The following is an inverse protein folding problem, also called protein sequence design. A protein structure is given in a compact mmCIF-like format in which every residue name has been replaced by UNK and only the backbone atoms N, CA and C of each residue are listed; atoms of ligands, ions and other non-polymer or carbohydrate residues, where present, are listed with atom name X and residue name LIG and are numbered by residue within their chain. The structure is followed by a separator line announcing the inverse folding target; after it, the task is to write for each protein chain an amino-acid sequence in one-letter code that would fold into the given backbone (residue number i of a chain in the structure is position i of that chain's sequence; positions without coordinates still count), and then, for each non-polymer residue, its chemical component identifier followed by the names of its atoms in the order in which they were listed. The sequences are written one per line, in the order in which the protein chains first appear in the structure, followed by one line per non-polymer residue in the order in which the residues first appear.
data_IF_376176473304
#
_entry.id   IF_376176473304
#
_cell.length_a   1.000
_cell.length_b   1.000
_cell.length_c   1.000
_cell.angle_alpha   90.00
_cell.angle_beta   90.00
_cell.angle_gamma   90.00
#
_symmetry.space_group_name_H-M   'P 1'
#
loop_
_entity.id
_entity.type
_entity.pdbx_description
1 polymer ?
#
# COMPACT_ATOMS: atom_id res chain seq x y z
N UNK A 1 57.26 2.95 56.88
CA UNK A 1 57.94 3.69 55.74
C UNK A 1 57.01 3.19 54.72
N UNK A 2 56.43 4.84 54.48
CA UNK A 2 55.34 5.40 53.53
C UNK A 2 55.37 4.03 52.23
N UNK A 3 54.27 3.92 51.46
CA UNK A 3 53.61 5.02 51.14
C UNK A 3 52.12 3.90 50.19
N UNK A 4 51.02 4.82 50.09
CA UNK A 4 49.44 4.46 50.17
C UNK A 4 49.68 3.91 48.59
N UNK A 5 49.02 2.87 48.20
CA UNK A 5 48.30 2.63 47.19
C UNK A 5 47.00 2.67 46.90
N UNK A 6 46.49 4.07 46.85
CA UNK A 6 45.03 4.24 46.31
C UNK A 6 44.38 3.41 45.38
N UNK A 7 43.23 3.04 45.27
CA UNK A 7 42.35 2.27 44.37
C UNK A 7 42.06 3.62 43.29
N UNK A 8 42.67 3.78 42.32
CA UNK A 8 41.67 4.31 41.31
C UNK A 8 40.99 3.67 40.05
N UNK A 9 39.73 3.71 40.28
CA UNK A 9 38.66 2.92 39.11
C UNK A 9 39.33 3.74 38.25
N UNK A 10 39.57 3.51 36.90
CA UNK A 10 39.90 4.81 35.59
C UNK A 10 38.26 3.95 35.33
N UNK A 11 37.39 4.73 35.03
CA UNK A 11 35.47 5.16 34.17
C UNK A 11 36.14 5.54 33.18
N UNK A 12 36.14 5.00 32.13
CA UNK A 12 36.26 5.48 30.75
C UNK A 12 34.98 5.59 29.98
N UNK A 13 34.59 7.00 30.31
CA UNK A 13 33.80 7.40 29.75
C UNK A 13 34.25 8.19 28.35
N UNK A 14 33.95 6.86 27.19
CA UNK A 14 34.03 7.55 25.55
C UNK A 14 33.11 8.35 25.17
N UNK A 15 32.62 9.52 25.60
CA UNK A 15 32.14 10.43 25.08
C UNK A 15 32.91 10.63 23.77
N UNK A 16 32.16 10.20 22.77
CA UNK A 16 32.51 10.52 21.34
C UNK A 16 31.41 11.51 20.84
N UNK A 17 31.89 12.80 21.24
CA UNK A 17 31.00 13.92 20.49
C UNK A 17 31.90 14.01 19.12
N UNK A 18 31.43 13.57 18.08
CA UNK A 18 31.55 13.61 16.51
C UNK A 18 31.10 14.63 16.26
N UNK A 19 31.77 16.20 15.92
CA UNK A 19 31.29 17.04 15.46
C UNK A 19 31.89 16.89 14.03
N UNK A 20 30.40 16.97 12.99
CA UNK A 20 30.61 16.56 11.62
C UNK A 20 30.47 17.79 10.88
N UNK A 21 30.99 19.05 10.98
CA UNK A 21 30.66 20.12 10.01
C UNK A 21 31.44 19.62 8.88
N UNK A 22 29.57 19.03 7.83
CA UNK A 22 29.44 19.45 6.81
C UNK A 22 28.50 20.59 6.59
N UNK A 23 28.59 22.14 6.80
CA UNK A 23 27.52 22.76 5.85
C UNK A 23 27.68 22.11 4.31
N UNK A 24 26.61 20.98 4.47
CA UNK A 24 25.52 21.26 3.29
C UNK A 24 24.21 20.72 3.60
N UNK A 25 23.83 22.20 3.91
CA UNK A 25 21.90 22.54 4.18
C UNK A 25 21.68 22.23 2.92
N UNK A 26 22.07 21.43 1.98
CA UNK A 26 20.60 20.76 0.98
C UNK A 26 19.42 21.39 1.45
N UNK A 27 19.07 23.01 1.13
CA UNK A 27 17.75 22.93 1.78
C UNK A 27 16.89 21.72 0.87
N UNK A 28 15.64 21.16 1.92
CA UNK A 28 14.44 20.39 1.04
C UNK A 28 14.22 21.00 -0.07
N UNK A 29 13.71 20.98 -1.44
CA UNK A 29 13.94 21.21 -2.99
C UNK A 29 12.20 20.72 -2.81
N UNK A 30 11.55 21.73 -2.55
CA UNK A 30 10.22 21.12 -2.46
C UNK A 30 9.99 20.51 -4.16
N UNK A 31 9.08 18.73 -4.19
CA UNK A 31 9.31 18.30 -5.52
C UNK A 31 9.18 18.62 -7.01
N UNK A 32 10.21 19.18 -7.47
CA UNK A 32 10.23 19.44 -9.15
C UNK A 32 9.00 19.28 -9.75
N UNK A 33 8.38 20.53 -10.30
CA UNK A 33 7.15 20.42 -11.19
C UNK A 33 7.38 19.25 -12.63
N UNK A 34 6.79 17.97 -12.06
CA UNK A 34 7.04 16.72 -13.24
C UNK A 34 7.43 17.17 -14.61
N UNK A 35 8.05 16.92 -15.29
CA UNK A 35 7.33 16.97 -17.01
C UNK A 35 6.38 15.23 -16.82
N UNK A 36 5.47 15.66 -17.14
CA UNK A 36 4.09 14.26 -17.57
C UNK A 36 4.79 13.40 -18.29
N UNK A 37 4.70 12.29 -17.58
CA UNK A 37 5.14 10.90 -18.23
C UNK A 37 4.30 10.19 -19.02
N UNK A 38 2.80 11.05 -18.80
CA UNK A 38 2.29 10.65 -19.36
C UNK A 38 1.26 8.95 -19.17
N UNK A 39 2.20 8.56 -18.03
CA UNK A 39 1.37 7.29 -17.15
C UNK A 39 0.02 7.02 -16.98
N UNK A 40 -0.97 8.13 -17.12
CA UNK A 40 -2.46 7.63 -17.32
C UNK A 40 -2.82 7.28 -15.90
N UNK A 41 -3.53 6.34 -16.02
CA UNK A 41 -3.95 5.65 -14.40
C UNK A 41 -2.89 4.64 -13.90
N UNK A 42 -1.54 4.82 -14.47
CA UNK A 42 -0.78 4.33 -13.58
C UNK A 42 0.25 4.93 -12.91
N UNK A 43 -0.24 6.08 -13.11
CA UNK A 43 0.35 7.66 -12.28
C UNK A 43 0.48 7.27 -10.69
N UNK A 44 1.82 6.65 -10.10
CA UNK A 44 1.93 6.67 -8.99
C UNK A 44 1.19 8.06 -8.07
N UNK A 45 0.95 7.64 -6.51
CA UNK A 45 0.25 8.49 -5.92
C UNK A 45 1.04 9.78 -5.26
N UNK A 46 0.84 10.57 -5.42
CA UNK A 46 1.67 11.79 -4.40
C UNK A 46 0.44 12.53 -3.59
N UNK A 47 0.93 12.55 -2.40
CA UNK A 47 0.18 13.92 -2.01
C UNK A 47 -0.05 14.68 -2.25
N UNK A 48 -1.79 15.48 -2.64
CA UNK A 48 -1.93 16.78 -3.75
C UNK A 48 -1.17 18.01 -3.14
N UNK A 49 -1.16 17.86 -1.34
CA UNK A 49 -0.52 19.31 -0.80
C UNK A 49 0.05 19.14 0.25
N UNK A 50 0.39 19.84 1.02
CA UNK A 50 0.83 20.32 2.40
C UNK A 50 0.19 19.51 3.60
N UNK A 51 -0.15 18.93 4.53
CA UNK A 51 -0.41 18.59 5.56
C UNK A 51 -1.15 19.54 6.74
N UNK A 52 0.17 20.52 6.33
CA UNK A 52 0.20 21.82 7.70
C UNK A 52 -0.88 22.82 6.59
N UNK A 53 -1.37 23.03 5.31
CA UNK A 53 -2.09 23.43 4.86
C UNK A 53 -3.52 23.45 4.71
N UNK A 54 -3.78 22.61 4.99
CA UNK A 54 -5.10 22.46 5.34
C UNK A 54 -6.07 23.45 6.12
N UNK A 55 -7.17 23.16 5.14
CA UNK A 55 -8.28 24.56 6.17
C UNK A 55 -8.44 23.86 7.68
N UNK A 56 -8.22 24.32 8.90
CA UNK A 56 -8.83 24.11 9.85
C UNK A 56 -10.48 24.52 9.98
N UNK A 57 -10.63 23.66 11.14
CA UNK A 57 -11.97 23.30 11.48
C UNK A 57 -12.76 24.85 11.52
N UNK A 58 -13.42 25.46 11.45
CA UNK A 58 -13.85 26.94 11.85
C UNK A 58 -14.41 26.70 13.49
N UNK A 59 -13.59 27.89 14.64
CA UNK A 59 -14.11 28.07 15.46
C UNK A 59 -15.65 27.91 15.75
N UNK A 60 -15.42 26.78 16.98
CA UNK A 60 -16.79 26.26 17.12
C UNK A 60 -16.77 24.79 17.23
N UNK A 61 -16.67 24.05 15.55
CA UNK A 61 -16.77 22.87 15.00
C UNK A 61 -16.01 22.04 14.88
N UNK A 62 -15.93 20.94 15.15
CA UNK A 62 -14.68 19.60 15.41
C UNK A 62 -15.54 18.48 13.98
N UNK A 63 -14.29 17.70 13.36
CA UNK A 63 -14.96 16.76 12.76
C UNK A 63 -15.71 15.67 13.60
N UNK A 64 -16.92 15.11 13.34
CA UNK A 64 -17.55 14.06 13.93
C UNK A 64 -17.91 12.73 12.94
N UNK A 65 -17.36 12.61 11.92
CA UNK A 65 -17.31 12.05 10.70
C UNK A 65 -16.33 12.12 9.26
N UNK A 66 -15.47 10.94 9.12
CA UNK A 66 -14.58 11.17 7.86
C UNK A 66 -15.37 9.98 7.32
N UNK A 67 -15.30 9.62 5.94
CA UNK A 67 -15.11 8.43 4.88
C UNK A 67 -14.20 9.06 4.28
N UNK A 68 -13.08 7.50 3.79
CA UNK A 68 -12.46 7.20 2.52
C UNK A 68 -12.69 6.64 1.65
N UNK A 69 -12.71 6.92 0.35
CA UNK A 69 -13.18 6.02 -0.84
C UNK A 69 -11.15 5.86 -1.52
N UNK A 70 -10.14 4.75 -1.19
CA UNK A 70 -9.28 4.91 -1.98
C UNK A 70 -9.08 3.35 -3.05
N UNK A 71 -8.37 3.80 -4.26
CA UNK A 71 -7.96 2.68 -5.45
C UNK A 71 -6.84 1.88 -4.55
N UNK A 72 -6.74 0.88 -4.60
CA UNK A 72 -5.78 -0.16 -4.35
C UNK A 72 -4.35 0.40 -5.26
N UNK A 73 -3.27 0.31 -4.25
CA UNK A 73 -1.91 1.04 -4.58
C UNK A 73 -1.36 0.24 -5.71
N UNK A 74 0.05 1.29 -5.87
CA UNK A 74 0.47 0.69 -7.30
C UNK A 74 1.25 -0.48 -7.52
N UNK A 75 0.84 -1.24 -8.47
CA UNK A 75 1.13 -3.51 -8.66
C UNK A 75 1.78 -3.20 -9.66
N UNK A 76 2.44 -4.45 -9.92
CA UNK A 76 2.66 -4.98 -11.01
C UNK A 76 1.81 -5.14 -12.46
N UNK A 77 2.00 -5.87 -12.86
CA UNK A 77 1.41 -6.82 -14.46
C UNK A 77 0.54 -7.24 -13.73
N UNK A 78 -0.90 -7.14 -14.27
CA UNK A 78 -1.97 -8.16 -14.16
C UNK A 78 -1.81 -9.83 -14.18
N UNK A 79 -1.05 -10.01 -15.45
CA UNK A 79 -0.86 -11.40 -15.62
C UNK A 79 0.42 -11.69 -16.31
N UNK A 80 0.81 -12.75 -16.73
CA UNK A 80 1.65 -13.06 -18.00
C UNK A 80 0.86 -12.67 -18.77
N UNK A 81 1.13 -11.88 -20.08
CA UNK A 81 0.76 -11.45 -21.32
C UNK A 81 1.73 -10.59 -21.89
N UNK A 82 1.50 -9.21 -21.70
CA UNK A 82 2.07 -8.27 -22.79
C UNK A 82 3.55 -8.80 -22.66
N UNK A 83 4.51 -8.52 -21.61
CA UNK A 83 5.62 -9.02 -21.30
C UNK A 83 5.79 -10.63 -22.14
N UNK A 84 5.50 -11.57 -22.08
CA UNK A 84 5.50 -12.96 -22.65
C UNK A 84 5.34 -12.31 -24.12
N UNK A 85 4.71 -11.65 -24.16
CA UNK A 85 4.32 -11.21 -26.25
C UNK A 85 5.49 -10.60 -26.68
N UNK A 86 5.80 -9.51 -25.67
CA UNK A 86 7.45 -9.44 -26.00
C UNK A 86 8.45 -9.90 -26.09
N UNK A 87 8.68 -10.53 -25.32
CA UNK A 87 9.90 -11.80 -25.12
C UNK A 87 9.73 -12.60 -26.70
N UNK A 88 8.67 -12.66 -26.55
CA UNK A 88 8.43 -13.72 -27.64
C UNK A 88 8.91 -13.14 -28.77
N UNK A 89 8.23 -11.83 -29.70
CA UNK A 89 8.90 -11.43 -30.53
C UNK A 89 10.43 -11.00 -30.52
N UNK A 90 10.99 -10.64 -29.46
CA UNK A 90 12.20 -10.09 -29.25
C UNK A 90 13.01 -11.34 -29.52
N UNK A 91 12.69 -12.41 -29.26
CA UNK A 91 13.12 -14.25 -29.57
C UNK A 91 13.32 -14.55 -30.99
N UNK A 92 12.00 -13.89 -31.87
CA UNK A 92 11.54 -14.45 -33.19
C UNK A 92 12.96 -13.41 -33.91
N UNK A 93 12.92 -12.18 -33.20
CA UNK A 93 13.70 -11.14 -34.23
C UNK A 93 14.97 -11.48 -33.62
N UNK A 94 15.69 -12.20 -33.25
CA UNK A 94 16.71 -12.27 -32.56
C UNK A 94 17.55 -13.67 -33.68
N UNK A 95 16.04 -14.53 -34.09
CA UNK A 95 16.29 -15.89 -34.88
C UNK A 95 16.78 -15.90 -35.97
N UNK A 96 15.66 -14.76 -36.81
CA UNK A 96 15.51 -13.72 -37.88
C UNK A 96 17.02 -12.99 -38.19
N UNK A 97 17.96 -12.96 -37.18
CA UNK A 97 18.98 -11.48 -37.00
C UNK A 97 18.33 -10.22 -37.23
N UNK A 98 17.15 -9.75 -37.01
CA UNK A 98 16.50 -8.75 -37.59
C UNK A 98 16.96 -7.56 -36.21
N UNK A 99 17.51 -7.80 -35.03
CA UNK A 99 17.81 -6.61 -33.97
C UNK A 99 18.30 -5.83 -34.83
N UNK A 100 18.03 -4.67 -34.25
CA UNK A 100 19.43 -3.52 -33.93
C UNK A 100 20.25 -3.76 -32.99
N UNK A 101 21.17 -2.89 -32.71
CA UNK A 101 22.20 -2.88 -31.93
C UNK A 101 21.18 -2.83 -30.56
N UNK A 102 20.58 -2.06 -30.28
CA UNK A 102 19.58 -1.46 -29.19
C UNK A 102 18.52 -2.69 -28.79
N UNK A 103 17.96 -2.94 -30.07
CA UNK A 103 17.79 -4.40 -29.87
C UNK A 103 17.88 -5.60 -28.91
N UNK A 104 19.34 -6.10 -29.32
CA UNK A 104 20.11 -6.68 -28.79
C UNK A 104 20.39 -6.38 -27.13
N UNK A 105 19.92 -5.77 -26.44
CA UNK A 105 19.63 -5.28 -25.35
C UNK A 105 18.59 -5.78 -24.66
N UNK A 106 17.49 -5.52 -25.28
CA UNK A 106 16.56 -5.17 -24.59
C UNK A 106 15.27 -6.83 -24.39
N UNK A 107 16.29 -8.07 -24.28
CA UNK A 107 16.02 -9.08 -24.10
C UNK A 107 16.30 -8.96 -22.81
N UNK A 108 17.55 -8.96 -22.24
CA UNK A 108 17.63 -8.34 -20.66
C UNK A 108 16.55 -8.13 -19.98
N UNK A 109 16.28 -6.84 -20.09
CA UNK A 109 15.24 -5.81 -19.66
C UNK A 109 13.82 -6.80 -19.41
N UNK A 110 13.73 -7.36 -20.58
CA UNK A 110 12.70 -8.20 -20.52
C UNK A 110 12.80 -9.26 -19.76
N UNK A 111 13.70 -10.24 -19.47
CA UNK A 111 13.81 -11.19 -18.58
C UNK A 111 13.62 -10.63 -17.00
N UNK A 112 14.42 -9.35 -16.89
CA UNK A 112 14.45 -8.85 -15.50
C UNK A 112 13.33 -8.29 -15.25
N UNK A 113 12.15 -7.55 -16.18
CA UNK A 113 10.58 -7.40 -16.02
C UNK A 113 9.87 -8.47 -15.19
N UNK A 114 9.65 -9.56 -15.91
CA UNK A 114 9.58 -10.56 -16.18
C UNK A 114 9.53 -11.12 -14.54
N UNK A 115 10.52 -11.37 -14.37
CA UNK A 115 11.41 -12.30 -12.69
C UNK A 115 10.83 -11.07 -11.93
N UNK A 116 11.16 -9.60 -12.04
CA UNK A 116 10.48 -8.69 -11.56
C UNK A 116 8.66 -9.07 -10.73
N UNK A 117 8.12 -9.23 -12.08
CA UNK A 117 6.56 -9.37 -11.41
C UNK A 117 6.15 -10.89 -11.15
N UNK A 118 6.81 -12.30 -11.61
CA UNK A 118 6.96 -13.47 -11.49
C UNK A 118 7.57 -13.50 -9.51
N UNK A 119 8.32 -13.02 -9.20
CA UNK A 119 8.53 -12.72 -7.85
C UNK A 119 8.06 -11.60 -6.89
N UNK A 120 7.11 -10.73 -7.57
CA UNK A 120 6.44 -9.93 -6.87
C UNK A 120 6.10 -10.24 -5.37
N UNK A 121 6.52 -9.71 -4.74
CA UNK A 121 5.79 -10.10 -3.05
C UNK A 121 6.18 -10.98 -2.25
N UNK A 122 7.42 -11.49 -2.77
CA UNK A 122 7.97 -12.81 -2.62
C UNK A 122 8.57 -12.52 -1.03
N UNK A 123 8.15 -13.11 0.07
CA UNK A 123 8.77 -12.55 1.37
C UNK A 123 8.62 -11.15 1.81
N UNK A 124 7.66 -10.64 1.35
CA UNK A 124 6.68 -9.44 1.90
C UNK A 124 5.49 -9.88 2.79
N UNK A 125 5.97 -9.43 4.18
CA UNK A 125 4.56 -9.85 5.04
C UNK A 125 3.09 -9.14 4.49
N UNK A 126 1.95 -9.81 4.62
CA UNK A 126 1.08 -9.36 4.34
C UNK A 126 0.36 -9.69 2.51
N UNK A 127 1.37 -10.50 1.81
CA UNK A 127 1.34 -10.85 0.58
C UNK A 127 0.86 -12.84 0.97
N UNK A 128 -0.05 -12.62 0.65
CA UNK A 128 -0.33 -14.43 0.50
C UNK A 128 0.51 -14.84 -0.51
N UNK A 129 0.43 -14.47 -1.83
CA UNK A 129 0.55 -15.13 -2.83
C UNK A 129 1.37 -14.50 -3.77
N UNK A 130 2.83 -14.37 -4.06
CA UNK A 130 3.98 -13.73 -4.96
C UNK A 130 3.95 -13.98 -6.53
N UNK A 131 3.75 -12.65 -7.43
CA UNK A 131 3.88 -13.05 -8.46
C UNK A 131 2.89 -11.90 -8.86
N UNK A 132 2.19 -12.11 -9.83
CA UNK A 132 1.39 -11.07 -11.11
C UNK A 132 0.27 -10.32 -10.44
N UNK A 133 -0.05 -9.47 -10.32
CA UNK A 133 -1.26 -8.49 -10.12
C UNK A 133 -0.92 -7.93 -8.63
N UNK A 134 0.08 -8.47 -8.03
CA UNK A 134 0.48 -8.10 -6.36
C UNK A 134 0.84 -6.71 -6.75
N UNK A 135 0.53 -5.97 -5.31
CA UNK A 135 1.13 -4.90 -4.78
C UNK A 135 2.49 -4.60 -4.75
N UNK A 136 3.38 -3.67 -5.50
CA UNK A 136 4.48 -3.26 -5.29
C UNK A 136 4.69 -2.16 -3.74
N UNK A 137 5.59 -2.48 -3.25
CA UNK A 137 6.38 -1.76 -2.55
C UNK A 137 5.77 -0.31 -2.28
N UNK A 138 5.76 0.24 -3.65
CA UNK A 138 5.03 1.77 -3.61
C UNK A 138 4.46 1.49 -3.69
N UNK A 139 3.02 0.87 -3.82
CA UNK A 139 2.15 0.43 -3.71
C UNK A 139 1.31 0.39 -2.10
N UNK A 140 2.38 -0.48 -0.93
CA UNK A 140 1.97 -0.44 0.29
C UNK A 140 2.59 1.17 0.92
N UNK A 141 3.57 1.70 0.64
CA UNK A 141 4.06 2.85 1.20
C UNK A 141 2.55 4.27 0.54
N UNK A 142 2.02 3.75 -0.36
CA UNK A 142 1.19 4.62 -0.90
C UNK A 142 0.11 4.57 0.20
N UNK A 143 -0.54 3.47 0.91
CA UNK A 143 -1.59 3.13 1.86
C UNK A 143 -1.09 3.66 3.36
N UNK A 144 0.21 3.24 3.48
CA UNK A 144 0.68 3.82 5.02
C UNK A 144 0.92 4.67 5.02
N UNK A 145 1.17 6.08 4.18
CA UNK A 145 1.31 7.44 4.13
C UNK A 145 -0.12 7.52 4.01
N UNK A 146 -0.81 7.23 3.50
CA UNK A 146 -2.52 7.69 3.82
C UNK A 146 -3.51 7.70 4.76
N UNK A 147 -2.57 6.36 5.79
CA UNK A 147 -3.53 6.10 7.43
C UNK A 147 -2.69 7.19 8.02
N UNK A 148 -0.76 7.71 8.10
CA UNK A 148 -0.46 8.41 8.47
C UNK A 148 -1.07 9.71 8.31
N UNK A 149 -1.22 10.38 7.30
CA UNK A 149 -1.88 11.94 7.12
C UNK A 149 -3.42 11.55 7.31
N UNK A 150 -3.86 10.39 7.53
CA UNK A 150 -5.44 10.64 8.50
C UNK A 150 -5.52 10.56 9.68
N UNK A 151 -4.54 10.03 10.44
CA UNK A 151 -3.95 10.09 11.92
C UNK A 151 -3.69 11.49 12.54
N UNK A 152 -3.38 12.15 11.63
CA UNK A 152 -2.27 13.27 11.62
C UNK A 152 -3.41 14.31 11.79
N UNK A 153 -4.67 14.46 10.27
CA UNK A 153 -5.54 15.55 10.32
C UNK A 153 -6.22 15.23 11.05
N UNK A 154 -6.76 13.83 11.56
CA UNK A 154 -8.35 14.16 12.49
C UNK A 154 -8.06 12.89 13.52
N UNK A 155 -6.97 13.90 14.67
CA UNK A 155 -6.66 13.64 15.88
C UNK A 155 -8.04 13.00 16.95
N UNK A 156 -8.38 14.48 16.82
CA UNK A 156 -9.48 14.27 17.71
C UNK A 156 -11.00 12.77 17.69
N UNK A 157 -11.21 13.21 16.23
CA UNK A 157 -11.74 12.11 15.71
C UNK A 157 -11.57 10.50 15.44
N UNK A 158 -9.94 10.62 15.16
CA UNK A 158 -9.87 8.67 15.05
C UNK A 158 -9.46 8.43 16.81
N UNK A 159 -9.35 9.37 17.88
CA UNK A 159 -9.13 9.12 19.47
C UNK A 159 -10.90 8.48 19.80
N UNK A 160 -11.73 9.11 19.44
CA UNK A 160 -12.87 9.03 19.88
C UNK A 160 -13.04 7.59 20.16
N UNK A 161 -14.50 6.90 20.85
CA UNK A 161 -14.86 5.58 21.27
C UNK A 161 -15.48 4.39 19.62
N UNK A 162 -15.92 5.84 18.40
CA UNK A 162 -16.23 5.16 17.62
C UNK A 162 -15.17 4.14 16.99
N UNK A 163 -16.02 3.58 16.41
CA UNK A 163 -15.43 2.31 15.53
C UNK A 163 -15.36 2.63 14.01
N UNK A 164 -13.99 1.85 13.79
CA UNK A 164 -13.78 2.17 12.18
C UNK A 164 -14.06 0.78 11.24
N UNK A 165 -15.25 1.43 10.67
CA UNK A 165 -15.79 0.07 9.71
C UNK A 165 -14.56 0.00 8.34
N UNK A 166 -14.00 -1.08 7.63
CA UNK A 166 -12.91 -1.04 6.62
C UNK A 166 -13.84 -2.00 5.41
N UNK A 167 -14.00 -1.48 4.35
CA UNK A 167 -14.49 -2.66 3.36
C UNK A 167 -13.27 -2.33 2.22
N UNK A 168 -13.60 -3.44 1.51
CA UNK A 168 -12.96 -4.05 0.30
C UNK A 168 -13.59 -4.46 -0.76
N UNK A 169 -13.67 -4.41 -1.73
CA UNK A 169 -14.10 -5.09 -2.79
C UNK A 169 -14.10 -6.50 -2.98
N UNK A 170 -12.72 -7.09 -2.38
CA UNK A 170 -12.46 -8.51 -2.34
C UNK A 170 -11.68 -9.08 -2.89
N UNK A 171 -11.36 -8.14 -3.92
CA UNK A 171 -10.19 -8.11 -4.93
C UNK A 171 -8.80 -8.55 -4.26
N UNK A 172 -8.11 -9.35 -4.42
CA UNK A 172 -6.73 -9.57 -3.46
C UNK A 172 -5.75 -8.04 -3.65
N UNK A 173 -5.66 -7.57 -4.38
CA UNK A 173 -5.01 -6.12 -4.37
C UNK A 173 -6.09 -5.36 -3.79
N UNK A 174 -7.36 -4.81 -3.52
CA UNK A 174 -7.89 -4.29 -2.79
C UNK A 174 -7.80 -4.60 -1.18
N UNK A 175 -8.04 -5.63 -1.25
CA UNK A 175 -8.11 -6.66 0.39
C UNK A 175 -6.39 -5.76 0.74
N UNK A 176 -5.07 -6.58 0.13
CA UNK A 176 -4.26 -6.25 0.69
C UNK A 176 -4.25 -4.60 0.93
N UNK A 177 -4.13 -4.06 0.21
CA UNK A 177 -4.27 -2.06 0.21
C UNK A 177 -5.22 -1.96 1.72
N UNK A 178 -5.88 -2.37 1.49
CA UNK A 178 -7.03 -1.93 2.90
C UNK A 178 -6.28 -2.43 4.37
N UNK A 179 -5.61 -4.16 4.14
CA UNK A 179 -4.41 -4.87 4.90
C UNK A 179 -3.77 -3.51 5.45
N UNK A 180 -2.96 -3.22 4.40
CA UNK A 180 -1.48 -2.39 4.72
C UNK A 180 -2.00 -0.88 5.26
N UNK A 181 -3.15 -0.08 5.01
CA UNK A 181 -3.47 1.04 5.44
C UNK A 181 -4.34 0.18 6.64
N UNK A 182 -4.95 -0.08 7.72
CA UNK A 182 -5.43 -0.63 8.44
C UNK A 182 -3.88 -1.00 9.19
N UNK A 183 -3.35 -1.76 9.10
CA UNK A 183 -1.78 -1.94 9.58
C UNK A 183 -1.17 -1.18 10.18
N UNK A 184 -1.30 0.32 8.90
CA UNK A 184 -0.51 1.39 9.74
C UNK A 184 -1.29 2.00 10.65
N UNK A 185 -2.41 2.13 10.23
CA UNK A 185 -3.17 2.69 11.96
C UNK A 185 -2.45 2.06 13.00
N UNK A 186 -2.82 0.92 12.82
CA UNK A 186 -2.86 0.32 14.54
C UNK A 186 -1.24 0.55 14.79
N UNK A 187 -0.12 -0.05 13.84
CA UNK A 187 1.23 0.34 13.99
C UNK A 187 1.59 1.98 14.37
N UNK A 188 0.94 2.46 14.18
CA UNK A 188 0.61 4.36 14.56
C UNK A 188 -0.12 4.22 15.73
N UNK A 189 -1.12 3.89 16.16
CA UNK A 189 -1.74 3.70 17.14
C UNK A 189 -2.64 2.47 17.73
N UNK A 190 -1.66 1.56 18.40
CA UNK A 190 -2.36 0.31 18.72
C UNK A 190 -3.58 0.21 19.41
N UNK A 191 -4.02 1.15 20.30
CA UNK A 191 -5.17 1.13 20.76
C UNK A 191 -6.50 1.21 19.51
N UNK A 192 -6.05 1.91 18.01
CA UNK A 192 -7.24 1.57 17.15
C UNK A 192 -7.40 -0.12 16.72
N UNK A 193 -6.96 -0.91 17.42
CA UNK A 193 -7.04 -2.28 16.86
C UNK A 193 -8.41 -3.06 17.35
N UNK A 194 -8.94 -2.68 19.10
CA UNK A 194 -10.31 -3.03 19.00
C UNK A 194 -11.35 -2.11 18.34
N UNK A 195 -11.14 -1.51 17.74
CA UNK A 195 -11.99 -0.39 16.61
C UNK A 195 -12.19 -0.43 15.73
N UNK A 196 -11.21 -1.18 14.91
CA UNK A 196 -11.20 -2.04 13.13
C UNK A 196 -12.15 -2.62 13.41
N UNK A 197 -13.35 -2.62 12.57
CA UNK A 197 -14.15 -3.72 12.35
C UNK A 197 -14.42 -3.55 10.67
N UNK A 198 -13.89 -4.96 10.31
CA UNK A 198 -13.85 -5.29 8.77
C UNK A 198 -15.46 -5.92 8.47
N UNK A 199 -15.73 -5.06 7.36
CA UNK A 199 -16.91 -5.21 6.97
C UNK A 199 -17.43 -6.38 5.89
N UNK A 200 -15.81 -6.60 5.03
CA UNK A 200 -15.69 -7.26 3.73
C UNK A 200 -15.05 -8.51 3.97
N UNK A 201 -14.34 -8.80 5.28
CA UNK A 201 -13.85 -9.91 5.61
C UNK A 201 -13.30 -10.02 7.10
N UNK A 202 -13.75 -11.29 7.45
CA UNK A 202 -14.13 -11.81 8.42
C UNK A 202 -12.58 -11.93 9.88
N UNK A 203 -11.70 -11.50 8.98
CA UNK A 203 -10.32 -11.90 9.27
C UNK A 203 -9.20 -10.60 8.71
N UNK A 204 -8.55 -9.86 9.39
CA UNK A 204 -7.46 -8.95 8.76
C UNK A 204 -6.17 -9.80 8.54
N UNK A 205 -6.13 -10.88 8.15
CA UNK A 205 -5.15 -12.01 7.70
C UNK A 205 -5.01 -11.52 6.53
N UNK A 206 -3.65 -11.19 5.34
CA UNK A 206 -3.24 -11.50 4.31
C UNK A 206 -2.81 -13.50 4.21
N UNK A 207 -4.10 -14.36 4.54
CA UNK A 207 -4.27 -15.42 4.25
C UNK A 207 -5.89 -15.94 4.00
N UNK A 208 -6.59 -15.31 4.25
CA UNK A 208 -8.09 -15.08 4.32
C UNK A 208 -8.52 -14.51 2.58
N UNK A 209 -9.05 -15.66 1.53
CA UNK A 209 -9.40 -14.88 0.69
C UNK A 209 -10.71 -14.80 1.16
N UNK A 210 -11.83 -13.49 1.01
CA UNK A 210 -13.09 -13.25 1.09
C UNK A 210 -13.96 -14.30 0.42
N UNK A 211 -14.62 -15.38 1.04
CA UNK A 211 -15.55 -16.38 0.14
C UNK A 211 -16.74 -15.96 1.08
N UNK A 212 -17.91 -16.60 0.22
CA UNK A 212 -19.30 -16.57 0.98
C UNK A 212 -19.47 -16.92 1.94
N UNK A 213 -18.45 -18.49 2.14
CA UNK A 213 -18.60 -18.59 3.76
C UNK A 213 -18.54 -17.93 4.55
N UNK A 214 -17.02 -17.17 4.70
CA UNK A 214 -16.87 -16.02 5.69
C UNK A 214 -17.74 -14.91 5.60
N UNK A 215 -18.78 -14.89 5.02
CA UNK A 215 -19.60 -13.68 5.29
C UNK A 215 -19.44 -13.39 3.78
N UNK A 216 -18.01 -13.31 3.03
CA UNK A 216 -17.99 -12.54 1.78
C UNK A 216 -17.82 -10.94 1.48
N UNK A 217 -17.25 -10.48 0.85
CA UNK A 217 -17.65 -8.90 0.42
C UNK A 217 -18.61 -9.45 0.39
N UNK A 218 -20.08 -8.64 0.82
CA UNK A 218 -21.54 -8.53 0.29
C UNK A 218 -21.67 -7.72 -1.22
N UNK A 219 -21.58 -8.47 -2.08
CA UNK A 219 -22.00 -7.52 -3.54
C UNK A 219 -22.67 -7.07 -4.10
N UNK A 220 -24.12 -7.49 -3.06
CA UNK A 220 -25.20 -6.32 -3.42
C UNK A 220 -24.61 -5.01 -2.40
N UNK A 221 -23.88 -5.05 -1.72
CA UNK A 221 -23.67 -3.71 -0.55
C UNK A 221 -21.97 -2.91 -1.70
N UNK A 222 -21.83 -3.55 -2.40
CA UNK A 222 -20.92 -2.97 -2.82
C UNK A 222 -21.30 -2.04 -4.64
N UNK A 223 -21.51 -0.99 -4.40
CA UNK A 223 -21.72 0.04 -5.66
C UNK A 223 -20.95 -0.02 -6.77
N UNK A 224 -19.75 -0.48 -6.89
CA UNK A 224 -18.32 -0.88 -7.72
C UNK A 224 -18.52 -2.50 -8.31
N UNK A 225 -19.74 -3.37 -7.61
CA UNK A 225 -19.18 -4.96 -8.87
C UNK A 225 -20.62 -4.92 -9.54
N UNK A 226 -20.58 -5.20 -10.70
CA UNK A 226 -21.17 -5.97 -11.71
C UNK A 226 -21.37 -7.34 -11.15
N UNK A 227 -23.04 -7.12 -10.83
CA UNK A 227 -23.66 -8.23 -10.19
C UNK A 227 -23.78 -9.40 -11.71
N UNK A 228 -24.01 -10.69 -11.43
CA UNK A 228 -24.26 -11.98 -12.67
C UNK A 228 -24.89 -12.90 -12.05
N UNK A 229 -25.89 -13.65 -12.28
CA UNK A 229 -27.03 -14.51 -12.05
C UNK A 229 -25.60 -15.54 -11.76
N UNK A 230 -24.75 -15.95 -12.51
CA UNK A 230 -24.14 -17.41 -11.77
C UNK A 230 -23.70 -17.27 -10.76
N UNK A 231 -22.80 -16.47 -10.21
CA UNK A 231 -22.21 -15.90 -9.06
C UNK A 231 -23.30 -15.35 -7.74
N UNK A 232 -24.53 -14.87 -8.32
CA UNK A 232 -25.12 -13.99 -7.39
C UNK A 232 -26.25 -14.44 -7.20
N UNK A 233 -27.18 -15.52 -7.80
CA UNK A 233 -28.39 -16.12 -7.76
C UNK A 233 -28.21 -17.51 -7.56
N UNK A 234 -26.97 -17.96 -7.37
CA UNK A 234 -26.43 -19.44 -7.04
C UNK A 234 -27.46 -19.68 -5.55
N UNK A 235 -27.57 -18.75 -4.59
CA UNK A 235 -28.84 -18.83 -3.18
C UNK A 235 -30.10 -17.97 -3.98
N UNK A 236 -30.63 -18.21 -3.18
CA UNK A 236 -32.52 -17.83 -3.55
C UNK A 236 -31.99 -16.02 -2.71
N UNK A 237 -32.46 -15.19 -3.31
CA UNK A 237 -31.63 -13.42 -2.59
C UNK A 237 -33.13 -13.55 -1.56
N UNK A 238 -32.69 -12.53 -0.50
CA UNK A 238 -33.05 -12.18 0.25
C UNK A 238 -34.20 -11.13 -0.37
N UNK A 239 -35.42 -10.43 0.18
CA UNK A 239 -36.05 -9.51 0.05
C UNK A 239 -35.28 -8.39 -0.42
N UNK A 240 -34.20 -7.59 0.78
CA UNK A 240 -33.61 -6.30 -0.06
C UNK A 240 -32.80 -6.81 -1.12
N UNK A 241 -32.10 -8.21 -1.42
CA UNK A 241 -31.37 -8.26 -2.43
C UNK A 241 -31.83 -8.14 -3.85
N UNK A 242 -33.16 -8.95 -3.48
CA UNK A 242 -34.53 -8.90 -4.44
C UNK A 242 -34.66 -6.99 -5.22
N UNK A 243 -34.48 -6.20 -4.54
CA UNK A 243 -34.77 -4.55 -4.72
C UNK A 243 -33.35 -3.78 -5.43
N UNK A 244 -32.27 -4.95 -5.64
CA UNK A 244 -30.97 -4.28 -5.85
C UNK A 244 -30.57 -4.61 -7.75
N UNK A 245 -31.38 -6.54 -7.74
CA UNK A 245 -31.17 -6.47 -9.07
C UNK A 245 -32.47 -6.40 -9.79
#
# INVERSE_FOLDING_TARGET
MNILFKTTVLAASLLLAACNNNDDQEAQIAPSTNSSKYYQTKTPYQPQQDLKSYEQAPTGFQPVFTELVARHGSRGLSSLKYDLALYNLWKQAKSENALTPLGEQLGADLEAMMKANILLGYGVEGIRQYGYGNETMTGILEHRGIADRLLQRLPTLINSQASILVQSSGVDRAVDSAKFFTAELIKQQPQLKDKIVPLSYTKLSSESVPSIEDGGVDRFKLYFHSLNPDEDLAQPLSVSQQKIY
#
